data_IF_572767457634
#
_entry.id   IF_572767457634
#
_cell.length_a   1.000
_cell.length_b   1.000
_cell.length_c   1.000
_cell.angle_alpha   90.00
_cell.angle_beta   90.00
_cell.angle_gamma   90.00
#
_symmetry.space_group_name_H-M   'P 1'
#
loop_
_entity.id
_entity.type
_entity.pdbx_description
1 polymer ?
#
# COMPACT_ATOMS: atom_id res chain seq x y z
N UNK A 1 8.23 0.95 -42.05
CA UNK A 1 7.19 -0.04 -41.54
C UNK A 1 7.20 -0.86 -40.56
N UNK A 2 8.25 -1.46 -40.34
CA UNK A 2 8.91 -2.64 -39.50
C UNK A 2 8.48 -2.30 -38.07
N UNK A 3 8.91 -1.14 -38.05
CA UNK A 3 8.89 -0.38 -36.78
C UNK A 3 7.55 -0.62 -35.79
N UNK A 4 6.79 -0.01 -36.65
CA UNK A 4 5.37 0.21 -36.16
C UNK A 4 4.67 -1.24 -36.08
N UNK A 5 5.00 -1.80 -36.74
CA UNK A 5 4.18 -3.54 -36.45
C UNK A 5 5.13 -4.49 -34.94
N UNK A 6 6.13 -3.91 -35.10
CA UNK A 6 6.78 -4.54 -33.88
C UNK A 6 6.65 -3.58 -32.85
N UNK A 7 6.11 -2.34 -32.70
CA UNK A 7 5.09 -1.72 -31.60
C UNK A 7 3.88 -1.82 -31.29
N UNK A 8 2.94 -2.40 -31.84
CA UNK A 8 1.71 -3.18 -31.80
C UNK A 8 1.99 -4.42 -31.39
N UNK A 9 2.74 -5.19 -32.03
CA UNK A 9 2.77 -6.57 -31.77
C UNK A 9 3.02 -6.94 -30.15
N UNK A 10 4.46 -6.00 -29.74
CA UNK A 10 4.58 -5.33 -28.34
C UNK A 10 3.48 -5.14 -27.54
N UNK A 11 2.55 -4.07 -27.98
CA UNK A 11 1.59 -3.77 -26.70
C UNK A 11 0.17 -4.93 -27.14
N UNK A 12 0.20 -5.37 -28.22
CA UNK A 12 -0.53 -6.54 -28.30
C UNK A 12 -0.09 -7.68 -27.39
N UNK A 13 0.70 -7.99 -27.73
CA UNK A 13 1.49 -9.67 -26.41
C UNK A 13 1.57 -9.54 -25.09
N UNK A 14 1.70 -8.17 -24.62
CA UNK A 14 2.25 -7.35 -23.48
C UNK A 14 0.18 -7.85 -22.69
N UNK A 15 -0.62 -6.97 -23.53
CA UNK A 15 -1.78 -6.88 -22.61
C UNK A 15 -2.53 -9.03 -23.36
N UNK A 16 -2.31 -9.27 -24.11
CA UNK A 16 -2.59 -10.62 -24.55
C UNK A 16 -2.14 -11.82 -23.48
N UNK A 17 -0.71 -11.30 -22.95
CA UNK A 17 -0.18 -12.09 -21.82
C UNK A 17 -0.62 -11.62 -20.60
N UNK A 18 -1.23 -10.26 -20.17
CA UNK A 18 -1.64 -9.91 -19.20
C UNK A 18 -3.26 -10.59 -19.00
N UNK A 19 -3.97 -10.89 -19.88
CA UNK A 19 -5.14 -11.12 -19.81
C UNK A 19 -5.34 -12.88 -20.12
N UNK A 20 -4.67 -13.74 -20.66
CA UNK A 20 -3.86 -14.59 -20.32
C UNK A 20 -3.73 -15.43 -19.10
N UNK A 21 -2.95 -14.77 -18.64
CA UNK A 21 -2.09 -14.94 -17.25
C UNK A 21 -2.71 -14.01 -15.88
N UNK A 22 -4.21 -13.89 -16.14
CA UNK A 22 -4.54 -12.49 -14.97
C UNK A 22 -4.57 -12.92 -13.77
N UNK A 23 -4.74 -14.50 -13.73
CA UNK A 23 -4.47 -15.35 -12.41
C UNK A 23 -3.07 -15.64 -11.42
N UNK A 24 -2.23 -15.96 -13.07
CA UNK A 24 -1.22 -16.27 -12.65
C UNK A 24 -0.26 -15.01 -12.10
N UNK A 25 -0.13 -13.75 -12.45
CA UNK A 25 0.34 -12.59 -12.71
C UNK A 25 -0.47 -12.12 -10.91
N UNK A 26 -1.81 -11.68 -11.37
CA UNK A 26 -2.65 -11.61 -9.84
C UNK A 26 -1.67 -12.58 -8.52
N UNK A 27 -1.57 -13.73 -8.61
CA UNK A 27 -0.78 -14.48 -7.61
C UNK A 27 0.56 -14.08 -7.52
N UNK A 28 1.16 -13.77 -8.44
CA UNK A 28 3.08 -13.20 -8.29
C UNK A 28 2.95 -11.97 -7.58
N UNK A 29 1.95 -11.09 -7.82
CA UNK A 29 1.94 -10.16 -7.25
C UNK A 29 0.96 -10.09 -5.92
N UNK A 30 0.12 -11.18 -5.69
CA UNK A 30 0.01 -10.79 -4.34
C UNK A 30 0.76 -11.73 -3.30
N UNK A 31 1.50 -12.64 -3.73
CA UNK A 31 2.77 -13.80 -3.35
C UNK A 31 4.01 -12.85 -3.14
N UNK A 32 3.95 -11.80 -4.10
CA UNK A 32 5.75 -11.07 -3.85
C UNK A 32 5.22 -9.83 -3.29
N UNK A 33 6.31 -9.69 -2.59
CA UNK A 33 5.40 -8.23 -1.39
C UNK A 33 5.53 -6.89 -2.25
N UNK A 34 5.65 -7.13 -3.85
CA UNK A 34 5.24 -5.89 -4.64
C UNK A 34 4.31 -5.15 -4.47
N UNK A 35 3.06 -6.02 -3.95
CA UNK A 35 1.62 -5.73 -3.68
C UNK A 35 1.64 -4.80 -2.63
N UNK A 36 2.82 -5.27 -1.54
CA UNK A 36 2.19 -4.22 -0.25
C UNK A 36 3.60 -3.29 -0.68
N UNK A 37 4.22 -3.13 -1.83
CA UNK A 37 5.29 -1.98 -1.62
C UNK A 37 4.16 -1.17 -2.25
N UNK A 38 3.52 -1.22 -3.13
CA UNK A 38 2.12 -0.40 -4.04
C UNK A 38 1.13 0.08 -3.30
N UNK A 39 0.87 -0.97 -2.33
CA UNK A 39 -0.71 -0.29 -1.44
C UNK A 39 0.44 0.52 -0.58
N UNK A 40 1.36 0.25 0.65
CA UNK A 40 1.60 0.98 1.31
C UNK A 40 2.58 2.25 0.59
N UNK A 41 3.37 1.88 -0.46
CA UNK A 41 3.31 3.29 -1.25
C UNK A 41 2.67 4.42 -1.20
N UNK A 42 1.40 3.44 -2.36
CA UNK A 42 0.57 4.22 -2.79
C UNK A 42 -0.52 4.82 -1.60
N UNK A 43 -0.73 4.16 0.17
CA UNK A 43 -1.46 4.79 1.01
C UNK A 43 -0.37 5.78 1.52
N UNK A 44 0.69 5.30 1.97
CA UNK A 44 1.91 6.68 3.07
C UNK A 44 1.62 7.82 1.82
N UNK A 45 1.78 7.69 0.40
CA UNK A 45 1.96 8.67 -0.23
C UNK A 45 0.52 10.16 -0.23
N UNK A 46 -0.38 9.49 0.28
CA UNK A 46 -0.95 10.38 0.83
C UNK A 46 -1.38 11.07 2.10
N UNK A 47 -0.69 12.49 2.37
CA UNK A 47 -0.67 13.18 3.62
C UNK A 47 -1.98 12.81 4.72
N UNK A 48 -3.58 12.39 3.95
CA UNK A 48 -4.11 12.72 4.91
C UNK A 48 -4.08 11.15 6.00
N UNK A 49 -3.92 10.54 4.89
CA UNK A 49 -4.15 8.71 5.42
C UNK A 49 -2.87 8.75 5.94
N UNK A 50 -1.84 9.15 6.24
CA UNK A 50 -0.36 9.07 6.81
C UNK A 50 -0.84 9.80 8.42
N UNK A 51 -1.58 10.63 8.16
CA UNK A 51 -2.19 11.87 8.91
C UNK A 51 -2.71 10.77 10.44
N UNK A 52 -3.77 10.33 9.83
CA UNK A 52 -4.95 9.56 10.60
C UNK A 52 -4.09 8.47 10.88
N UNK A 53 -3.48 7.71 10.69
CA UNK A 53 -2.25 6.49 10.77
C UNK A 53 -1.74 6.56 11.92
N UNK A 54 -0.93 7.89 11.98
CA UNK A 54 0.02 8.01 12.73
C UNK A 54 -1.16 8.41 14.13
N UNK A 55 -1.69 9.38 14.04
CA UNK A 55 -2.69 9.64 15.60
C UNK A 55 -3.39 8.55 16.00
N UNK A 56 -3.90 7.04 15.30
CA UNK A 56 -3.96 6.44 15.91
C UNK A 56 -3.06 5.57 16.72
N UNK A 57 -1.73 5.53 16.33
CA UNK A 57 -0.78 4.58 16.28
C UNK A 57 -0.28 5.02 18.11
N UNK A 58 -0.02 6.80 17.15
CA UNK A 58 0.91 7.33 18.58
C UNK A 58 -0.19 8.01 19.32
N UNK A 59 -1.36 8.11 18.83
CA UNK A 59 -2.37 9.04 20.02
C UNK A 59 -2.48 7.91 20.98
N UNK A 60 -2.55 6.68 20.96
CA UNK A 60 -3.09 5.54 21.87
C UNK A 60 -1.94 5.33 23.42
N UNK A 61 -0.80 5.64 22.63
CA UNK A 61 0.57 5.53 23.57
C UNK A 61 0.67 6.75 24.73
N UNK A 62 0.24 7.96 23.80
CA UNK A 62 0.65 9.33 24.87
C UNK A 62 -0.24 9.19 26.02
N UNK A 63 -1.59 8.76 26.26
CA UNK A 63 -2.78 8.93 27.15
C UNK A 63 -2.77 8.03 28.15
N UNK A 64 -1.67 6.50 28.09
CA UNK A 64 -1.45 5.87 29.19
C UNK A 64 -0.06 6.09 30.35
N UNK A 65 -0.09 8.24 30.66
CA UNK A 65 -0.36 8.02 31.86
C UNK A 65 -0.92 8.33 32.91
N UNK A 66 -1.34 7.03 33.76
CA UNK A 66 -1.73 7.35 34.70
C UNK A 66 -1.30 8.36 35.78
N UNK A 67 -2.47 9.57 35.38
CA UNK A 67 -2.37 10.63 36.46
C UNK A 67 -2.75 10.44 37.51
N UNK A 68 -1.89 9.72 38.88
CA UNK A 68 -1.72 9.59 39.93
C UNK A 68 -2.67 10.69 40.26
N UNK A 69 -3.39 11.20 40.20
CA UNK A 69 -3.89 12.50 41.07
C UNK A 69 -5.33 11.85 42.29
N UNK A 70 -4.72 10.89 43.09
CA UNK A 70 -5.35 10.67 44.21
C UNK A 70 -5.41 11.97 44.99
N UNK A 71 -6.33 12.28 45.75
CA UNK A 71 -6.74 13.08 46.59
C UNK A 71 -5.90 13.05 48.02
N UNK A 72 -4.73 14.06 48.11
CA UNK A 72 -3.94 13.31 49.58
C UNK A 72 -4.94 14.56 50.19
N UNK A 73 -6.07 14.22 51.08
CA UNK A 73 -6.73 14.29 52.16
C UNK A 73 -5.97 13.58 53.30
N UNK A 74 -4.72 14.33 53.93
CA UNK A 74 -4.04 14.36 55.39
C UNK A 74 -3.49 15.43 55.29
#
# INVERSE_FOLDING_TARGET
MSRMLTSIFMIGSLGYFGFRYRYRIINLLLRSGWLRRVTVGSIMSFPGVKRKMMESVFGRTATDRPSIEGPSDW
#
